data_IF_944924454862
#
_entry.id   IF_944924454862
#
_cell.length_a   1.000
_cell.length_b   1.000
_cell.length_c   1.000
_cell.angle_alpha   90.00
_cell.angle_beta   90.00
_cell.angle_gamma   90.00
#
_symmetry.space_group_name_H-M   'P 1'
#
loop_
_entity.id
_entity.type
_entity.pdbx_description
1 polymer ?
#
# COMPACT_ATOMS: atom_id res chain seq x y z
N UNK A 1 2.90 19.94 -1.47
CA UNK A 1 3.50 18.48 -1.52
C UNK A 1 4.14 18.34 -0.27
N UNK A 2 4.27 17.18 0.42
CA UNK A 2 5.63 17.80 1.62
C UNK A 2 5.69 15.83 1.61
N UNK A 3 7.26 15.85 1.88
CA UNK A 3 7.19 14.69 1.85
C UNK A 3 8.87 14.99 2.99
N UNK A 4 8.65 13.85 3.82
CA UNK A 4 9.49 13.98 5.36
C UNK A 4 10.37 12.27 5.73
N UNK A 5 11.43 11.85 6.10
CA UNK A 5 11.83 11.14 6.17
C UNK A 5 12.66 11.52 7.86
N UNK A 6 12.52 10.41 8.75
CA UNK A 6 13.76 10.14 9.49
C UNK A 6 14.24 8.57 10.14
N UNK A 7 15.16 8.45 10.80
CA UNK A 7 15.74 7.49 10.78
C UNK A 7 15.76 7.25 12.49
N UNK A 8 15.50 6.24 12.76
CA UNK A 8 15.66 5.89 14.40
C UNK A 8 17.28 4.29 14.63
N UNK A 9 16.84 4.31 15.98
CA UNK A 9 17.79 2.87 15.50
C UNK A 9 17.28 1.63 15.47
N UNK A 10 15.55 1.85 15.43
CA UNK A 10 15.10 0.81 15.77
C UNK A 10 13.87 0.75 14.11
N UNK A 11 13.60 1.53 13.75
CA UNK A 11 12.63 2.29 12.86
C UNK A 11 13.16 3.10 11.59
N UNK A 12 12.62 3.12 10.34
CA UNK A 12 12.75 3.68 9.08
C UNK A 12 11.49 4.47 8.90
N UNK A 13 11.00 5.50 8.74
CA UNK A 13 9.90 5.96 8.91
C UNK A 13 10.30 7.08 7.57
N UNK A 14 9.08 6.71 6.71
CA UNK A 14 8.75 7.81 5.38
C UNK A 14 7.34 8.42 5.32
N UNK A 15 7.36 9.62 5.18
CA UNK A 15 5.58 10.20 5.30
C UNK A 15 5.93 11.04 3.80
N UNK A 16 4.68 10.98 2.74
CA UNK A 16 5.01 11.64 1.84
C UNK A 16 2.96 11.73 1.21
N UNK A 17 3.34 13.23 0.38
CA UNK A 17 1.69 13.63 -0.17
C UNK A 17 1.90 13.71 -1.38
N UNK A 18 1.11 13.61 -2.08
CA UNK A 18 0.51 13.63 -3.74
C UNK A 18 -0.38 14.05 -3.90
N UNK A 19 -0.94 14.63 -5.26
CA UNK A 19 -2.04 15.06 -6.08
C UNK A 19 -2.01 13.89 -7.05
N UNK A 20 -2.39 13.05 -7.18
CA UNK A 20 -2.37 11.52 -8.05
C UNK A 20 -3.74 11.47 -9.06
N UNK A 21 -5.28 12.49 -8.81
CA UNK A 21 -6.51 11.94 -9.35
C UNK A 21 -6.55 13.77 -9.52
N UNK A 22 -5.87 14.44 -10.58
CA UNK A 22 -6.13 15.25 -11.06
C UNK A 22 -7.68 15.32 -11.96
N UNK A 23 -8.02 14.29 -12.94
CA UNK A 23 -8.86 14.03 -13.59
C UNK A 23 -10.81 13.43 -12.82
N UNK A 24 -10.65 13.33 -11.45
CA UNK A 24 -11.13 12.91 -10.80
C UNK A 24 -11.39 14.25 -9.83
N UNK A 25 -10.60 15.07 -9.44
CA UNK A 25 -10.71 16.67 -8.91
C UNK A 25 -9.11 17.09 -8.39
N UNK A 26 -9.14 18.30 -8.77
CA UNK A 26 -7.66 18.71 -8.30
C UNK A 26 -7.02 19.20 -6.67
N UNK A 27 -8.00 18.58 -6.00
CA UNK A 27 -8.22 18.34 -4.73
C UNK A 27 -7.86 17.54 -3.70
N UNK A 28 -7.55 16.29 -4.61
CA UNK A 28 -7.81 14.79 -4.09
C UNK A 28 -6.24 14.99 -3.69
N UNK A 29 -5.91 14.25 -2.43
CA UNK A 29 -4.27 14.14 -1.98
C UNK A 29 -4.44 12.95 -1.17
N UNK A 30 -3.33 11.96 -1.64
CA UNK A 30 -3.32 10.91 -1.10
C UNK A 30 -1.82 11.16 -0.15
N UNK A 31 -2.18 10.65 0.76
CA UNK A 31 -0.63 10.71 2.02
C UNK A 31 -0.51 8.91 2.18
N UNK A 32 0.88 8.77 2.35
CA UNK A 32 1.09 7.79 2.56
C UNK A 32 2.49 8.07 3.68
N UNK A 33 2.34 7.11 4.79
CA UNK A 33 3.52 6.77 6.04
C UNK A 33 3.99 5.20 6.18
N UNK A 34 4.77 5.13 5.90
CA UNK A 34 5.41 3.83 5.78
C UNK A 34 6.72 3.93 7.05
N UNK A 35 6.51 2.41 7.46
CA UNK A 35 7.24 2.84 8.90
C UNK A 35 8.20 0.96 8.75
N UNK A 36 9.46 0.60 8.30
CA UNK A 36 10.18 -0.35 8.02
C UNK A 36 10.62 -0.15 9.46
N UNK A 37 10.89 -1.68 10.69
CA UNK A 37 11.31 -1.68 11.58
C UNK A 37 12.99 -2.36 11.21
N UNK A 38 13.57 -2.07 11.36
CA UNK A 38 15.14 -2.52 10.93
C UNK A 38 15.50 -4.27 11.85
N UNK A 39 15.50 -4.51 12.49
CA UNK A 39 15.48 -6.02 13.06
C UNK A 39 14.88 -6.49 13.04
N UNK A 40 13.41 -6.47 12.10
CA UNK A 40 12.14 -6.92 11.82
C UNK A 40 12.11 -7.08 10.49
N UNK A 41 11.42 -8.31 9.40
CA UNK A 41 10.99 -8.14 8.57
C UNK A 41 9.83 -7.80 8.48
N UNK A 42 9.04 -6.53 9.15
CA UNK A 42 7.47 -5.55 9.52
C UNK A 42 7.39 -3.98 8.84
N UNK A 43 6.76 -4.23 8.27
CA UNK A 43 6.59 -2.92 7.49
C UNK A 43 4.91 -2.24 7.86
N UNK A 44 4.60 -0.87 8.23
CA UNK A 44 3.38 -0.78 8.50
C UNK A 44 3.20 0.53 7.53
N UNK A 45 2.15 0.56 6.94
CA UNK A 45 1.75 1.11 6.12
C UNK A 45 0.15 1.88 6.24
N UNK A 46 0.28 2.93 6.28
CA UNK A 46 -0.72 4.40 6.32
C UNK A 46 -1.31 4.61 5.53
N UNK A 47 -1.98 4.71 4.42
CA UNK A 47 -2.43 5.33 3.18
C UNK A 47 -3.81 5.81 3.53
N UNK A 48 -3.70 7.72 3.74
CA UNK A 48 -4.99 7.66 3.55
C UNK A 48 -5.31 8.94 2.18
N UNK A 49 -7.00 9.00 2.17
CA UNK A 49 -7.00 9.85 0.65
C UNK A 49 -8.20 10.67 1.17
N UNK A 50 -7.75 11.87 0.95
CA UNK A 50 -9.01 12.78 0.92
C UNK A 50 -9.63 13.28 -0.13
N UNK A 51 -11.03 12.65 -0.26
CA UNK A 51 -11.76 13.40 -1.08
C UNK A 51 -13.14 13.34 -0.94
N UNK A 52 -13.99 13.51 -1.60
CA UNK A 52 -15.69 13.97 -1.77
C UNK A 52 -16.59 13.32 -2.59
N UNK A 53 -15.76 12.33 -3.69
CA UNK A 53 -16.32 11.57 -4.68
C UNK A 53 -17.43 10.41 -4.59
N UNK A 54 -17.23 9.89 -3.43
CA UNK A 54 -18.00 8.80 -2.66
C UNK A 54 -17.69 7.43 -3.69
N UNK A 55 -16.54 7.61 -4.47
CA UNK A 55 -15.86 6.18 -4.88
C UNK A 55 -14.77 5.56 -3.63
N UNK A 56 -15.07 4.22 -3.99
CA UNK A 56 -14.49 3.43 -3.23
C UNK A 56 -12.73 3.97 -2.90
N UNK A 57 -11.98 3.57 -2.14
CA UNK A 57 -10.31 3.61 -2.32
C UNK A 57 -9.99 2.19 -2.47
N UNK A 58 -9.13 2.20 -3.51
CA UNK A 58 -8.39 0.83 -3.82
C UNK A 58 -6.55 0.92 -3.54
N UNK A 59 -6.30 0.33 -2.84
CA UNK A 59 -4.47 -0.19 -2.50
C UNK A 59 -4.39 -1.40 -3.84
N UNK A 60 -3.81 -1.33 -3.97
CA UNK A 60 -2.63 -2.36 -5.11
C UNK A 60 -1.66 -2.39 -4.37
N UNK A 61 -1.44 -3.91 -4.39
CA UNK A 61 0.02 -4.40 -3.93
C UNK A 61 0.16 -5.40 -4.92
N UNK A 62 1.38 -5.08 -6.39
CA UNK A 62 1.70 -6.32 -6.68
C UNK A 62 2.92 -7.15 -6.16
N UNK A 63 2.74 -8.20 -5.83
CA UNK A 63 3.41 -8.99 -5.41
C UNK A 63 4.38 -10.08 -6.28
N UNK A 64 5.09 -10.41 -5.84
CA UNK A 64 6.04 -12.23 -6.58
C UNK A 64 5.22 -12.78 -6.52
N UNK A 65 5.30 -14.07 -7.50
CA UNK A 65 4.78 -15.32 -7.42
C UNK A 65 4.81 -16.49 -5.69
N UNK A 66 6.44 -15.67 -5.43
CA UNK A 66 6.87 -16.63 -4.15
C UNK A 66 7.01 -15.95 -3.43
N UNK A 67 5.87 -14.52 -2.86
CA UNK A 67 5.74 -13.37 -2.09
C UNK A 67 5.57 -14.52 -0.50
N UNK A 68 3.89 -15.62 -0.54
CA UNK A 68 4.08 -16.29 0.19
C UNK A 68 4.80 -17.41 0.88
N UNK A 69 5.32 -17.86 -0.13
CA UNK A 69 5.90 -19.30 0.31
C UNK A 69 7.26 -19.10 0.80
N UNK A 70 8.03 -17.80 0.07
CA UNK A 70 8.86 -16.65 1.29
C UNK A 70 8.38 -16.46 2.69
N UNK A 71 7.66 -16.85 3.14
CA UNK A 71 6.51 -16.33 4.23
C UNK A 71 6.12 -15.13 4.41
N UNK A 72 6.18 -14.08 3.16
CA UNK A 72 5.32 -13.13 3.79
C UNK A 72 4.12 -12.82 3.91
N UNK A 73 2.99 -12.17 5.00
CA UNK A 73 1.66 -12.11 4.74
C UNK A 73 1.45 -10.36 4.27
N UNK A 74 0.05 -10.49 4.14
CA UNK A 74 -0.27 -8.59 4.33
C UNK A 74 -1.56 -8.98 4.75
N UNK A 75 -1.78 -7.45 5.64
CA UNK A 75 -3.37 -7.48 6.54
C UNK A 75 -3.33 -6.17 5.86
N UNK A 76 -4.57 -5.91 6.02
CA UNK A 76 -5.66 -4.71 6.18
C UNK A 76 -6.29 -4.21 6.89
N UNK A 77 -6.78 -2.90 7.49
CA UNK A 77 -7.71 -3.11 7.69
C UNK A 77 -8.09 -1.37 7.94
N UNK A 78 -9.15 -1.06 7.66
CA UNK A 78 -10.07 0.35 7.53
C UNK A 78 -9.80 1.56 8.72
N UNK A 79 -10.03 2.60 8.64
CA UNK A 79 -10.16 3.72 9.87
C UNK A 79 -10.86 3.12 11.15
N UNK A 80 -11.98 1.82 10.80
CA UNK A 80 -12.61 1.93 11.85
C UNK A 80 -11.84 0.48 12.38
N UNK A 81 -10.92 -0.21 12.06
CA UNK A 81 -10.37 -1.13 12.81
C UNK A 81 -11.04 -2.38 11.76
N UNK A 82 -11.68 -2.09 11.02
CA UNK A 82 -12.50 -3.35 10.16
C UNK A 82 -11.09 -3.95 9.07
N UNK A 83 -11.21 -5.47 9.49
CA UNK A 83 -10.42 -6.45 8.89
C UNK A 83 -11.05 -6.17 7.30
N UNK A 84 -9.98 -5.70 5.98
CA UNK A 84 -10.17 -5.76 4.87
C UNK A 84 -9.79 -7.28 4.39
N UNK A 85 -10.71 -7.72 3.62
CA UNK A 85 -10.83 -9.20 2.55
C UNK A 85 -10.22 -8.98 1.34
N UNK A 86 -8.49 -9.72 1.51
CA UNK A 86 -7.90 -9.12 0.44
C UNK A 86 -8.15 -9.90 -1.18
N UNK A 87 -8.51 -9.03 -2.08
CA UNK A 87 -8.72 -9.75 -3.72
C UNK A 87 -7.50 -9.83 -4.36
N UNK A 88 -7.54 -11.19 -4.63
CA UNK A 88 -6.40 -11.36 -5.58
C UNK A 88 -6.73 -11.52 -7.25
N UNK A 89 -6.00 -10.79 -7.75
CA UNK A 89 -5.95 -10.74 -9.13
C UNK A 89 -4.61 -10.97 -9.86
N UNK A 90 -4.58 -11.37 -11.37
CA UNK A 90 -3.29 -11.47 -11.75
C UNK A 90 -2.86 -10.56 -12.48
N UNK A 91 -1.59 -9.98 -12.33
CA UNK A 91 -1.05 -9.17 -12.88
C UNK A 91 0.24 -9.49 -13.19
N UNK A 92 1.07 -8.66 -13.88
CA UNK A 92 2.34 -8.55 -14.98
C UNK A 92 3.34 -7.54 -14.41
N UNK A 93 4.70 -8.81 -14.56
CA UNK A 93 5.80 -7.89 -14.09
C UNK A 93 6.72 -8.04 -15.44
N UNK A 94 7.50 -6.87 -15.62
CA UNK A 94 8.61 -6.97 -16.77
C UNK A 94 9.32 -6.30 -16.19
N UNK A 95 10.74 -7.07 -15.88
CA UNK A 95 12.11 -6.67 -15.79
C UNK A 95 12.67 -6.26 -16.73
N UNK A 96 12.25 -6.89 -17.64
CA UNK A 96 13.26 -6.65 -19.11
C UNK A 96 12.29 -5.83 -20.36
N UNK A 97 12.92 -4.76 -21.31
CA UNK A 97 12.38 -4.28 -22.04
C UNK A 97 11.22 -5.28 -23.21
N UNK A 98 9.83 -5.43 -23.46
CA UNK A 98 9.67 -6.49 -24.60
C UNK A 98 9.29 -7.60 -23.44
N UNK A 99 9.71 -8.18 -22.05
CA UNK A 99 8.93 -9.30 -21.39
C UNK A 99 8.47 -9.24 -20.45
N UNK A 100 7.40 -9.79 -20.51
CA UNK A 100 6.36 -9.69 -19.41
C UNK A 100 5.95 -11.30 -18.70
N UNK A 101 6.43 -11.64 -17.51
CA UNK A 101 6.33 -12.06 -16.63
C UNK A 101 4.72 -12.36 -15.93
N UNK A 102 3.92 -13.44 -16.29
CA UNK A 102 2.89 -13.51 -14.66
C UNK A 102 3.12 -13.13 -13.29
N UNK A 103 2.22 -12.74 -12.45
CA UNK A 103 2.68 -11.83 -11.13
C UNK A 103 0.98 -11.79 -10.58
N UNK A 104 1.47 -11.30 -9.29
CA UNK A 104 0.25 -11.46 -9.05
C UNK A 104 0.03 -9.80 -8.19
N UNK A 105 -1.64 -9.51 -8.00
CA UNK A 105 -1.79 -8.33 -7.25
C UNK A 105 -3.11 -8.96 -6.20
N UNK A 106 -2.67 -8.07 -4.88
CA UNK A 106 -3.29 -8.31 -3.57
C UNK A 106 -3.83 -7.10 -3.92
N UNK A 107 -5.26 -6.44 -3.84
CA UNK A 107 -6.04 -5.32 -3.60
C UNK A 107 -6.86 -5.67 -2.33
N UNK A 108 -6.62 -4.34 -1.80
CA UNK A 108 -7.97 -4.36 -0.55
C UNK A 108 -8.63 -3.02 -1.38
N UNK A 109 -10.23 -2.37 -0.56
CA UNK A 109 -10.97 -1.78 -0.86
C UNK A 109 -11.50 -1.64 0.41
N UNK A 110 -11.95 -0.04 0.73
CA UNK A 110 -12.37 0.30 1.53
C UNK A 110 -13.49 1.58 1.02
N UNK A 111 -14.23 2.01 1.98
CA UNK A 111 -15.63 3.29 1.70
C UNK A 111 -14.77 4.37 2.48
N UNK A 112 -14.25 4.35 3.44
CA UNK A 112 -13.02 4.90 4.13
C UNK A 112 -12.36 5.82 3.84
N UNK A 113 -11.23 6.94 4.15
CA UNK A 113 -10.38 7.52 3.67
C UNK A 113 -9.42 7.04 4.61
N UNK A 114 -9.13 5.73 4.90
CA UNK A 114 -8.01 5.42 5.12
C UNK A 114 -8.00 3.98 5.25
N UNK A 115 -6.55 3.50 4.63
CA UNK A 115 -5.81 2.00 4.84
C UNK A 115 -4.92 1.77 5.65
N UNK A 116 -5.15 0.82 6.83
CA UNK A 116 -3.84 0.54 7.52
C UNK A 116 -3.54 -1.01 7.05
N UNK A 117 -2.06 -1.42 6.44
CA UNK A 117 -1.45 -2.16 6.19
C UNK A 117 -0.11 -2.40 7.16
N UNK A 118 -0.21 -4.13 7.10
CA UNK A 118 0.82 -4.42 7.99
C UNK A 118 1.45 -5.78 6.90
N UNK A 119 2.81 -5.82 6.36
CA UNK A 119 3.53 -6.59 5.54
C UNK A 119 4.61 -6.92 6.69
N UNK A 120 4.78 -8.48 6.99
CA UNK A 120 5.34 -9.14 7.81
C UNK A 120 5.52 -10.58 6.93
N UNK A 121 6.96 -10.83 7.71
CA UNK A 121 7.48 -12.30 7.53
C UNK A 121 7.25 -13.36 8.53
N UNK A 122 6.49 -14.14 8.27
CA UNK A 122 6.17 -15.31 9.57
C UNK A 122 7.63 -16.30 9.50
#
# INVERSE_FOLDING_TARGET
LQTDWKETDDLLEFAGSIRAFGQLGRNIVHRRRVRKYKNRPIWKIEDEVIHRTGLPLWQVWNISEDFESLGFRIRATDENGSELEPVRRKAWYSGRYGEKEPSAAILFQTHTATIHTEIQRT
#
